data_IF_842950859273
#
_entry.id   IF_842950859273
#
_cell.length_a   1.000
_cell.length_b   1.000
_cell.length_c   1.000
_cell.angle_alpha   90.00
_cell.angle_beta   90.00
_cell.angle_gamma   90.00
#
_symmetry.space_group_name_H-M   'P 1'
#
loop_
_entity.id
_entity.type
_entity.pdbx_description
1 polymer ?
#
# COMPACT_ATOMS: atom_id res chain seq x y z
N UNK A 1 -4.75 -2.63 -10.61
CA UNK A 1 -5.20 -1.82 -9.83
C UNK A 1 -3.58 -1.15 -9.47
N UNK A 2 -3.71 0.04 -8.60
CA UNK A 2 -2.51 0.71 -8.41
C UNK A 2 -2.33 0.57 -7.09
N UNK A 3 -0.71 -0.10 -7.18
CA UNK A 3 0.10 -0.44 -5.65
C UNK A 3 0.84 0.09 -5.78
N UNK A 4 1.40 0.64 -4.44
CA UNK A 4 2.73 1.64 -4.19
C UNK A 4 3.35 0.23 -3.01
N UNK A 5 4.62 0.48 -3.36
CA UNK A 5 5.70 -0.33 -2.50
C UNK A 5 6.61 0.82 -1.59
N UNK A 6 6.89 0.67 -0.14
CA UNK A 6 8.01 1.04 0.57
C UNK A 6 9.30 0.06 0.45
N UNK A 7 10.50 0.41 0.92
CA UNK A 7 12.05 0.00 1.11
C UNK A 7 11.79 -1.31 1.84
N UNK A 8 10.91 -1.04 2.90
CA UNK A 8 10.63 -1.85 4.21
C UNK A 8 9.98 -2.91 3.93
N UNK A 9 9.05 -3.48 2.80
CA UNK A 9 8.25 -4.32 2.27
C UNK A 9 6.39 -4.07 2.75
N UNK A 10 6.77 -2.86 3.14
CA UNK A 10 5.19 -2.22 3.19
C UNK A 10 5.33 -1.69 1.69
N UNK A 11 3.51 -2.80 1.34
CA UNK A 11 2.55 -2.69 0.14
C UNK A 11 1.63 -1.80 0.53
N UNK A 12 1.05 -0.72 0.18
CA UNK A 12 0.00 0.23 0.13
C UNK A 12 -0.78 -0.02 -1.38
N UNK A 13 -2.15 -0.47 -1.38
CA UNK A 13 -2.96 -0.72 -2.65
C UNK A 13 -4.45 -0.11 -2.49
N UNK A 14 -4.42 0.82 -3.73
CA UNK A 14 -5.89 1.10 -3.70
C UNK A 14 -6.71 -0.21 -4.43
N UNK A 15 -8.07 -0.23 -2.82
CA UNK A 15 -9.32 -1.41 -3.35
C UNK A 15 -10.21 -0.22 -3.21
N UNK A 16 -11.46 -0.93 -3.61
CA UNK A 16 -12.81 -1.00 -3.15
C UNK A 16 -13.25 -1.77 -2.09
N UNK A 17 -13.66 -1.62 -0.79
CA UNK A 17 -14.02 -2.63 0.45
C UNK A 17 -15.21 -1.86 0.53
N UNK A 18 -16.29 -2.98 0.83
CA UNK A 18 -17.74 -2.38 0.77
C UNK A 18 -18.20 -1.15 0.24
N UNK A 19 -17.85 -1.24 -0.66
CA UNK A 19 -18.17 0.06 -1.62
C UNK A 19 -17.52 1.57 -1.78
N UNK A 20 -16.64 1.57 -0.72
CA UNK A 20 -15.77 2.62 -0.31
C UNK A 20 -14.71 2.31 -0.82
N UNK A 21 -13.84 3.31 -1.42
CA UNK A 21 -12.31 3.31 -1.80
C UNK A 21 -11.43 3.60 -0.42
N UNK A 22 -11.10 2.54 -0.27
CA UNK A 22 -9.23 2.28 0.96
C UNK A 22 -7.97 2.16 0.24
N UNK A 23 -7.10 2.40 1.16
CA UNK A 23 -5.84 2.26 0.82
C UNK A 23 -5.65 1.02 1.68
N UNK A 24 -5.44 -0.58 1.35
CA UNK A 24 -5.42 -1.57 1.96
C UNK A 24 -3.50 -1.53 2.38
N UNK A 25 -3.24 -1.44 3.84
CA UNK A 25 -1.64 -1.65 4.01
C UNK A 25 -1.12 -2.91 4.59
N UNK A 26 -0.77 -3.47 3.90
CA UNK A 26 -0.21 -4.86 4.00
C UNK A 26 1.79 -5.06 4.38
N UNK A 27 2.65 -5.62 5.07
CA UNK A 27 3.83 -5.70 5.35
C UNK A 27 4.31 -7.28 4.65
N UNK A 28 5.31 -7.56 3.89
CA UNK A 28 5.66 -8.56 3.47
C UNK A 28 6.82 -8.69 4.07
N UNK A 29 6.88 -9.59 5.33
CA UNK A 29 8.10 -10.42 5.77
C UNK A 29 8.40 -11.53 6.16
N UNK A 30 9.35 -12.24 5.27
CA UNK A 30 10.37 -13.37 5.53
C UNK A 30 9.15 -14.35 4.28
N UNK A 31 8.68 -13.72 3.12
CA UNK A 31 7.34 -14.21 2.23
C UNK A 31 6.26 -14.03 2.74
N UNK A 32 5.86 -13.78 3.62
CA UNK A 32 4.67 -14.13 3.98
C UNK A 32 4.43 -12.32 4.20
N UNK A 33 2.98 -12.50 3.59
CA UNK A 33 2.35 -10.97 3.35
C UNK A 33 1.33 -10.86 4.94
N UNK A 34 1.57 -9.92 5.55
CA UNK A 34 0.11 -9.15 7.09
C UNK A 34 -0.29 -8.21 6.52
N UNK A 35 -1.71 -7.95 7.35
CA UNK A 35 -2.31 -7.14 6.92
C UNK A 35 -2.35 -6.13 8.22
N UNK A 36 -1.69 -5.26 7.70
CA UNK A 36 -1.43 -4.22 8.82
C UNK A 36 -2.69 -2.79 9.38
N UNK A 37 -3.69 -2.61 7.84
CA UNK A 37 -4.78 -1.95 8.19
C UNK A 37 -5.50 -1.74 7.27
N UNK A 38 -6.37 -0.97 6.79
CA UNK A 38 -6.69 0.09 6.03
C UNK A 38 -7.12 1.56 5.82
N UNK A 39 -6.60 2.13 5.53
CA UNK A 39 -6.96 3.83 5.34
C UNK A 39 -7.50 4.32 4.43
N UNK A 40 -9.08 5.36 5.11
CA UNK A 40 -9.28 6.28 4.06
C UNK A 40 -8.50 7.11 3.41
N UNK A 41 -7.24 7.32 4.05
CA UNK A 41 -7.12 8.85 3.56
C UNK A 41 -5.29 9.08 3.47
N UNK A 42 -4.63 9.66 2.87
CA UNK A 42 -3.90 9.54 2.75
C UNK A 42 -2.58 9.67 3.96
N UNK A 43 -3.29 11.06 4.93
CA UNK A 43 -3.10 11.53 6.34
C UNK A 43 -3.12 10.30 7.16
N UNK A 44 -3.82 8.93 7.17
CA UNK A 44 -3.29 8.15 7.80
C UNK A 44 -2.72 7.10 7.41
N UNK A 45 -1.96 7.14 6.07
CA UNK A 45 -0.55 6.50 5.94
C UNK A 45 0.49 7.25 6.93
N UNK A 46 0.71 8.15 7.46
CA UNK A 46 1.75 8.72 8.14
C UNK A 46 1.36 8.57 9.64
N UNK A 47 0.18 8.15 10.21
CA UNK A 47 -0.08 7.78 11.29
C UNK A 47 0.14 6.42 11.80
N UNK A 48 0.13 5.69 9.97
CA UNK A 48 0.50 4.23 10.62
C UNK A 48 2.59 4.14 10.41
N UNK A 49 2.95 5.25 9.95
CA UNK A 49 3.91 5.48 9.81
C UNK A 49 5.05 5.09 8.63
N UNK A 50 3.84 5.62 7.49
CA UNK A 50 4.93 5.14 6.39
C UNK A 50 4.61 6.67 5.42
N UNK A 51 5.83 6.87 5.08
CA UNK A 51 6.77 8.29 4.18
C UNK A 51 6.22 7.94 3.64
N UNK A 52 5.45 8.83 2.70
CA UNK A 52 5.41 9.35 1.39
C UNK A 52 6.06 9.40 0.20
N UNK A 53 7.09 9.95 0.82
CA UNK A 53 8.47 10.02 -0.26
C UNK A 53 9.21 8.98 -0.32
N UNK A 54 8.67 7.88 -0.02
CA UNK A 54 9.77 6.50 -0.06
C UNK A 54 8.56 5.41 -0.73
N UNK A 55 7.32 5.82 -0.90
CA UNK A 55 6.22 5.11 -1.99
C UNK A 55 5.93 5.01 -4.03
N UNK A 56 7.18 4.44 -4.02
CA UNK A 56 7.19 3.97 -5.39
C UNK A 56 5.87 3.45 -5.77
N UNK A 57 5.05 4.17 -7.25
CA UNK A 57 4.14 3.29 -7.55
C UNK A 57 4.53 1.81 -8.59
N UNK A 58 3.79 0.78 -8.38
CA UNK A 58 4.24 -0.70 -8.95
C UNK A 58 3.69 0.16 -10.11
N UNK A 59 4.47 0.67 -11.04
CA UNK A 59 4.36 0.40 -12.30
C UNK A 59 4.63 -0.75 -12.89
N UNK A 60 3.85 -2.46 -13.01
CA UNK A 60 3.51 -3.11 -13.68
C UNK A 60 4.05 -2.50 -14.87
N UNK A 61 5.48 -3.14 -15.49
CA UNK A 61 5.49 -3.10 -16.98
C UNK A 61 4.69 -3.64 -17.49
N UNK A 62 3.75 -3.09 -17.79
CA UNK A 62 2.84 -3.11 -19.24
C UNK A 62 4.12 -2.98 -19.97
N UNK A 63 4.58 -3.80 -20.65
CA UNK A 63 5.04 -4.06 -21.98
C UNK A 63 5.88 -5.27 -22.39
N UNK A 64 4.97 -6.27 -22.37
CA UNK A 64 5.88 -7.16 -23.66
C UNK A 64 4.74 -7.89 -23.84
#
# INVERSE_FOLDING_TARGET
MRQWRAPDGILVEAIILDDRPLLRVSHRVNGRTYLRGYCATVAELVDHGIDLAELVEDTALDHL
#
